data_IF_119502543176
#
_entry.id   IF_119502543176
#
_cell.length_a   1.000
_cell.length_b   1.000
_cell.length_c   1.000
_cell.angle_alpha   90.00
_cell.angle_beta   90.00
_cell.angle_gamma   90.00
#
_symmetry.space_group_name_H-M   'P 1'
#
loop_
_entity.id
_entity.type
_entity.pdbx_description
1 polymer ?
#
# COMPACT_ATOMS: atom_id res chain seq x y z
N UNK A 1 27.07 -39.11 -26.12
CA UNK A 1 25.79 -38.56 -24.66
C UNK A 1 26.30 -37.83 -24.77
N UNK A 2 25.40 -36.23 -24.68
CA UNK A 2 25.41 -34.66 -24.29
C UNK A 2 24.37 -35.12 -23.39
N UNK A 3 24.77 -35.05 -21.59
CA UNK A 3 23.57 -34.51 -21.02
C UNK A 3 23.09 -33.18 -21.22
N UNK A 4 22.14 -33.19 -21.60
CA UNK A 4 20.85 -31.23 -21.41
C UNK A 4 20.81 -31.49 -19.88
N UNK A 5 21.87 -29.97 -19.45
CA UNK A 5 21.51 -29.62 -18.42
C UNK A 5 19.87 -29.02 -18.67
N UNK A 6 18.51 -29.31 -18.20
CA UNK A 6 17.39 -29.09 -17.83
C UNK A 6 17.73 -27.98 -16.76
N UNK A 7 18.11 -26.40 -17.65
CA UNK A 7 17.60 -25.46 -16.74
C UNK A 7 16.45 -25.42 -16.20
N UNK A 8 16.04 -25.53 -15.00
CA UNK A 8 14.66 -25.19 -14.67
C UNK A 8 14.26 -23.70 -14.40
N UNK A 9 14.39 -22.99 -15.01
CA UNK A 9 13.77 -21.88 -14.95
C UNK A 9 13.00 -21.34 -14.44
N UNK A 10 12.62 -21.00 -13.07
CA UNK A 10 11.08 -20.46 -12.58
C UNK A 10 10.77 -19.98 -13.03
N UNK A 11 9.67 -19.98 -14.07
CA UNK A 11 9.29 -18.91 -14.86
C UNK A 11 8.77 -17.53 -13.98
N UNK A 12 9.28 -16.43 -13.35
CA UNK A 12 9.13 -15.16 -13.22
C UNK A 12 7.54 -15.18 -13.29
N UNK A 13 6.66 -15.00 -12.05
CA UNK A 13 4.90 -15.31 -12.10
C UNK A 13 4.48 -13.89 -13.60
N UNK A 14 3.95 -14.18 -14.10
CA UNK A 14 3.18 -12.88 -14.76
C UNK A 14 2.38 -11.78 -14.13
N UNK A 15 2.46 -11.84 -12.47
CA UNK A 15 1.88 -10.93 -11.69
C UNK A 15 3.11 -10.52 -10.49
N UNK A 16 3.79 -11.15 -11.10
CA UNK A 16 5.56 -10.56 -10.02
C UNK A 16 5.55 -8.96 -9.89
N UNK A 17 4.91 -8.10 -11.26
CA UNK A 17 5.19 -6.31 -11.29
C UNK A 17 4.25 -6.08 -10.29
N UNK A 18 2.84 -6.73 -10.11
CA UNK A 18 1.95 -6.60 -9.26
C UNK A 18 2.39 -6.43 -7.43
N UNK A 19 3.10 -7.69 -7.35
CA UNK A 19 3.96 -7.62 -6.18
C UNK A 19 5.44 -6.51 -5.74
N UNK A 20 5.89 -6.18 -6.86
CA UNK A 20 6.89 -5.25 -6.77
C UNK A 20 5.89 -3.29 -6.58
N UNK A 21 4.86 -3.62 -7.31
CA UNK A 21 4.22 -2.05 -7.25
C UNK A 21 3.80 -2.34 -5.57
N UNK A 22 3.06 -3.38 -5.18
CA UNK A 22 2.55 -3.32 -4.11
C UNK A 22 3.47 -3.04 -2.81
N UNK A 23 4.58 -3.49 -3.14
CA UNK A 23 6.13 -3.10 -1.84
C UNK A 23 6.02 -1.88 -2.20
N UNK A 24 6.36 -1.26 -3.45
CA UNK A 24 6.78 0.22 -3.50
C UNK A 24 5.80 1.36 -3.14
N UNK A 25 4.93 0.80 -3.15
CA UNK A 25 3.45 1.33 -2.85
C UNK A 25 3.78 1.61 -0.81
N UNK A 26 3.93 0.50 -0.27
CA UNK A 26 3.60 0.38 1.19
C UNK A 26 4.74 1.40 1.73
N UNK A 27 5.73 1.66 0.86
CA UNK A 27 7.12 2.74 1.30
C UNK A 27 6.60 3.94 1.30
N UNK A 28 6.01 4.28 -0.19
CA UNK A 28 5.31 5.73 -0.40
C UNK A 28 4.62 5.80 0.30
N UNK A 29 3.79 5.75 1.25
CA UNK A 29 2.55 5.34 2.32
C UNK A 29 3.09 6.03 3.01
N UNK A 30 3.97 4.85 3.76
CA UNK A 30 4.46 4.95 5.04
C UNK A 30 5.16 6.48 5.27
N UNK A 31 6.48 6.64 3.71
CA UNK A 31 7.13 8.11 3.86
C UNK A 31 6.10 9.08 3.97
N UNK A 32 4.68 9.32 3.29
CA UNK A 32 4.16 10.57 3.35
C UNK A 32 3.59 11.00 4.81
N UNK A 33 2.75 9.69 5.35
CA UNK A 33 2.68 9.87 7.06
C UNK A 33 3.45 10.01 7.86
N UNK A 34 4.73 9.57 7.78
CA UNK A 34 6.00 9.93 8.53
C UNK A 34 6.18 11.69 8.32
N UNK A 35 5.88 11.90 7.09
CA UNK A 35 6.50 13.48 6.62
C UNK A 35 5.65 14.73 7.39
N UNK A 36 3.70 14.28 8.56
CA UNK A 36 3.71 14.78 8.63
C UNK A 36 4.05 14.75 10.20
N UNK A 37 4.36 16.09 11.04
CA UNK A 37 4.47 16.38 12.48
C UNK A 37 3.31 15.96 13.14
N UNK A 38 3.40 15.48 14.49
CA UNK A 38 2.08 14.50 15.54
C UNK A 38 1.37 15.44 15.34
N UNK A 39 1.50 17.20 15.65
CA UNK A 39 0.69 18.53 15.97
C UNK A 39 0.09 18.49 14.66
N UNK A 40 0.17 17.68 13.41
CA UNK A 40 -0.78 18.01 12.59
C UNK A 40 -1.87 16.82 12.56
N UNK A 41 -2.20 15.85 13.49
CA UNK A 41 -2.49 14.67 13.13
C UNK A 41 -4.54 15.01 12.95
N UNK A 42 -4.89 15.77 13.61
CA UNK A 42 -5.93 16.35 13.73
C UNK A 42 -6.59 17.72 12.34
N UNK A 43 -5.44 17.89 11.70
CA UNK A 43 -5.75 18.59 10.15
C UNK A 43 -6.56 17.73 9.61
N UNK A 44 -7.99 18.61 8.43
CA UNK A 44 -8.69 18.31 7.95
C UNK A 44 -8.77 19.62 6.90
N UNK A 45 -8.73 19.51 5.54
CA UNK A 45 -8.57 20.62 4.77
C UNK A 45 -10.17 21.49 4.44
N UNK A 46 -11.24 20.95 5.11
CA UNK A 46 -13.01 20.95 5.37
C UNK A 46 -13.42 20.22 6.17
N UNK A 47 -14.76 20.46 6.99
CA UNK A 47 -15.64 19.66 7.95
C UNK A 47 -15.85 18.39 7.41
N UNK A 48 -15.62 18.23 6.12
CA UNK A 48 -16.36 16.58 5.60
C UNK A 48 -15.29 16.01 5.09
N UNK A 49 -13.51 16.50 5.19
CA UNK A 49 -12.27 15.81 4.83
C UNK A 49 -12.15 15.05 6.08
N UNK A 50 -11.48 13.92 5.72
CA UNK A 50 -11.05 12.83 6.81
C UNK A 50 -9.52 13.80 7.51
N UNK A 51 -9.77 14.02 8.97
CA UNK A 51 -8.11 14.05 9.29
C UNK A 51 -6.80 13.66 8.78
N UNK A 52 -5.68 13.66 8.95
CA UNK A 52 -4.30 13.27 8.76
C UNK A 52 -4.41 11.66 9.47
N UNK A 53 -5.17 11.56 10.63
CA UNK A 53 -4.79 10.30 11.27
C UNK A 53 -5.69 9.35 10.75
N UNK A 54 -7.38 10.31 10.91
CA UNK A 54 -8.13 9.55 10.57
C UNK A 54 -7.71 8.89 8.80
N UNK A 55 -7.06 9.70 8.02
CA UNK A 55 -7.18 9.06 6.90
C UNK A 55 -5.85 7.53 7.15
N UNK A 56 -4.77 7.47 7.85
CA UNK A 56 -4.11 6.72 8.18
C UNK A 56 -4.92 5.42 8.48
N UNK A 57 -5.82 5.86 9.33
CA UNK A 57 -6.64 4.60 10.09
C UNK A 57 -7.55 4.05 9.08
N UNK A 58 -8.26 4.68 8.05
CA UNK A 58 -9.02 4.46 7.17
C UNK A 58 -8.15 3.35 6.19
N UNK A 59 -6.78 3.88 5.94
CA UNK A 59 -5.98 3.08 5.02
C UNK A 59 -6.14 1.35 5.85
N UNK A 60 -5.32 1.81 6.89
CA UNK A 60 -4.89 0.61 7.56
C UNK A 60 -6.16 -0.91 7.87
N UNK A 61 -7.27 -0.14 8.74
CA UNK A 61 -8.49 -0.79 8.06
C UNK A 61 -9.00 -1.67 7.43
N UNK A 62 -9.89 -0.43 5.99
CA UNK A 62 -9.91 -1.11 4.82
C UNK A 62 -8.94 -1.97 4.33
N UNK A 63 -8.07 -1.85 4.24
CA UNK A 63 -7.07 -3.09 3.81
C UNK A 63 -7.26 -4.46 4.17
N UNK A 64 -7.04 -4.20 5.77
CA UNK A 64 -6.80 -5.28 6.73
C UNK A 64 -8.42 -6.26 6.60
N UNK A 65 -9.69 -5.33 6.00
CA UNK A 65 -10.70 -5.91 5.44
C UNK A 65 -10.86 -6.12 4.44
N UNK A 66 -10.46 -5.69 3.27
CA UNK A 66 -10.26 -6.43 1.34
C UNK A 66 -9.30 -7.38 1.48
N UNK A 67 -8.10 -7.51 2.10
CA UNK A 67 -6.85 -8.47 2.08
C UNK A 67 -7.66 -9.88 2.14
N UNK A 68 -8.53 -9.80 3.83
CA UNK A 68 -8.92 -11.51 3.96
C UNK A 68 -10.67 -11.84 3.11
N UNK A 69 -11.18 -10.54 2.99
CA UNK A 69 -12.50 -10.53 2.56
C UNK A 69 -12.40 -10.84 1.10
N UNK A 70 -11.84 -10.45 0.15
CA UNK A 70 -11.86 -10.56 -1.12
C UNK A 70 -10.58 -11.44 -1.60
N UNK A 71 -9.16 -11.69 -1.00
CA UNK A 71 -8.23 -12.56 -1.41
C UNK A 71 -8.02 -13.52 -0.67
N UNK A 72 -8.66 -12.96 0.22
CA UNK A 72 -8.18 -14.89 1.46
C UNK A 72 -7.10 -14.61 2.21
N UNK A 73 -6.57 -13.48 2.94
CA UNK A 73 -5.32 -13.01 3.20
C UNK A 73 -5.27 -12.39 3.98
N UNK A 74 -5.60 -13.37 5.28
CA UNK A 74 -5.89 -12.38 6.82
C UNK A 74 -4.47 -12.19 7.45
N UNK A 75 -4.17 -11.00 8.08
CA UNK A 75 -3.13 -10.66 9.23
C UNK A 75 -3.42 -10.54 10.22
N UNK A 76 -4.93 -10.86 10.60
CA UNK A 76 -5.19 -10.66 11.80
C UNK A 76 -6.04 -9.07 12.11
N UNK A 77 -6.30 -8.79 13.06
CA UNK A 77 -6.65 -7.44 13.60
C UNK A 77 -5.94 -6.33 12.86
N UNK A 78 -6.87 -5.97 11.77
CA UNK A 78 -6.15 -4.35 11.27
C UNK A 78 -5.77 -3.31 12.53
N UNK A 79 -6.07 -3.22 13.39
CA UNK A 79 -6.23 -2.43 14.76
C UNK A 79 -4.72 -2.11 15.36
N UNK A 80 -4.29 -0.93 15.58
CA UNK A 80 -2.58 -0.62 15.96
C UNK A 80 -3.21 -1.05 17.85
N UNK A 81 -1.70 -1.37 18.53
CA UNK A 81 -2.14 -1.41 19.92
C UNK A 81 -2.23 -0.28 20.35
N UNK A 82 -1.94 1.12 19.67
CA UNK A 82 -2.36 2.64 19.40
C UNK A 82 -2.54 3.20 18.60
N UNK A 83 -3.87 4.00 18.96
CA UNK A 83 -4.34 4.95 17.78
C UNK A 83 -2.91 6.22 17.48
N UNK A 84 -2.13 6.26 17.08
CA UNK A 84 -1.40 7.37 17.14
C UNK A 84 -0.65 6.97 15.54
N UNK A 85 -0.17 7.73 15.43
CA UNK A 85 1.32 8.10 13.79
C UNK A 85 1.91 7.26 13.82
N UNK A 86 2.73 6.87 14.79
CA UNK A 86 3.65 5.33 14.95
C UNK A 86 3.08 4.46 14.79
N UNK A 87 1.79 3.83 15.73
CA UNK A 87 1.05 3.15 15.63
C UNK A 87 0.43 2.42 14.52
N UNK A 88 -0.56 3.64 13.50
CA UNK A 88 -0.70 3.18 12.39
C UNK A 88 0.37 2.94 11.15
N UNK A 89 1.39 3.66 11.11
CA UNK A 89 2.66 3.26 10.67
C UNK A 89 3.72 2.04 10.79
N UNK A 90 3.23 1.81 11.76
CA UNK A 90 4.40 0.12 12.24
C UNK A 90 3.10 -1.01 12.00
N UNK A 91 1.81 -1.01 12.30
CA UNK A 91 0.84 -1.81 12.05
C UNK A 91 0.32 -1.65 10.42
N UNK A 92 0.45 -1.18 9.53
CA UNK A 92 0.62 -0.60 8.16
C UNK A 92 1.81 -1.55 7.54
N UNK A 93 3.01 -1.39 8.05
CA UNK A 93 4.25 -1.89 7.41
C UNK A 93 4.28 -3.11 7.82
N UNK A 94 4.12 -3.60 9.05
CA UNK A 94 3.96 -5.25 9.49
C UNK A 94 2.84 -5.92 8.32
N UNK A 95 1.77 -5.29 8.76
CA UNK A 95 0.56 -6.16 7.93
C UNK A 95 0.73 -6.58 6.36
N UNK A 96 1.16 -4.98 6.05
CA UNK A 96 1.52 -5.45 4.21
C UNK A 96 2.76 -5.81 4.21
N UNK A 97 4.00 -5.92 4.77
CA UNK A 97 5.04 -7.13 4.65
C UNK A 97 4.26 -8.33 4.49
N UNK A 98 3.82 -8.73 5.73
CA UNK A 98 3.04 -10.15 5.69
C UNK A 98 1.90 -10.34 4.47
N UNK A 99 0.99 -9.24 4.21
CA UNK A 99 0.62 -9.83 2.89
C UNK A 99 1.23 -9.90 1.97
N UNK A 100 2.26 -9.49 2.02
CA UNK A 100 3.62 -9.29 0.33
C UNK A 100 4.05 -11.06 0.79
N UNK A 101 4.50 -11.76 1.59
CA UNK A 101 5.09 -12.40 1.57
C UNK A 101 4.03 -13.75 1.46
N UNK A 102 3.07 -13.76 1.83
CA UNK A 102 2.19 -14.87 1.75
C UNK A 102 1.49 -14.63 -0.07
N UNK A 103 1.61 -13.47 -0.25
CA UNK A 103 1.31 -12.57 -1.75
C UNK A 103 2.12 -14.04 -2.61
N UNK A 104 3.17 -13.80 -2.94
CA UNK A 104 4.66 -13.81 -3.40
C UNK A 104 4.43 -15.69 -3.27
N UNK A 105 3.78 -16.23 -2.26
CA UNK A 105 3.65 -17.91 -2.58
C UNK A 105 2.69 -18.37 -3.47
N UNK A 106 1.88 -17.35 -4.03
CA UNK A 106 0.73 -17.56 -4.72
C UNK A 106 1.10 -18.32 -6.38
N UNK A 107 0.90 -19.30 -7.29
CA UNK A 107 0.75 -19.64 -8.09
C UNK A 107 -0.03 -18.53 -9.38
N UNK A 108 0.45 -18.52 -10.14
CA UNK A 108 -0.28 -17.80 -10.71
C UNK A 108 -1.64 -17.88 -11.58
N UNK A 109 -2.35 -19.37 -11.42
CA UNK A 109 -3.53 -19.76 -11.90
C UNK A 109 -4.60 -18.76 -10.29
N UNK A 110 -4.03 -18.75 -9.25
CA UNK A 110 -4.77 -18.15 -8.11
C UNK A 110 -4.69 -16.95 -8.25
N UNK A 111 -4.24 -15.79 -9.46
CA UNK A 111 -4.27 -14.39 -9.40
C UNK A 111 -5.47 -14.36 -10.56
N UNK A 112 -5.87 -15.55 -11.62
CA UNK A 112 -6.54 -15.35 -12.43
C UNK A 112 -7.79 -16.03 -12.24
N UNK A 113 -8.09 -16.47 -10.49
CA UNK A 113 -9.16 -16.94 -10.14
C UNK A 113 -10.05 -15.57 -9.51
N UNK A 114 -11.56 -15.93 -9.66
CA UNK A 114 -11.94 -14.97 -9.91
C UNK A 114 -12.95 -14.63 -8.18
N UNK A 115 -13.39 -13.65 -7.60
CA UNK A 115 -13.57 -13.44 -6.39
C UNK A 115 -14.57 -12.09 -6.24
N UNK A 116 -15.49 -12.73 -4.97
CA UNK A 116 -16.45 -11.28 -5.17
C UNK A 116 -15.63 -10.21 -4.68
N UNK A 117 -15.88 -8.72 -5.65
CA UNK A 117 -15.53 -7.27 -4.84
C UNK A 117 -16.81 -6.29 -4.89
N UNK A 118 -17.11 -6.88 -3.96
CA UNK A 118 -18.44 -6.46 -3.45
C UNK A 118 -20.27 -7.02 -3.96
N UNK A 119 -20.29 -6.39 -5.26
CA UNK A 119 -21.46 -6.48 -5.93
C UNK A 119 -21.20 -7.46 -7.28
N UNK A 120 -19.60 -6.92 -7.90
CA UNK A 120 -19.17 -7.64 -8.66
C UNK A 120 -18.35 -8.96 -8.79
N UNK A 121 -18.24 -9.56 -9.38
CA UNK A 121 -17.11 -10.71 -9.46
C UNK A 121 -16.06 -9.96 -10.63
N UNK A 122 -15.07 -10.26 -9.89
CA UNK A 122 -13.76 -9.75 -10.67
C UNK A 122 -11.95 -10.95 -10.53
N UNK A 123 -11.08 -11.02 -11.24
CA UNK A 123 -9.93 -11.51 -10.97
C UNK A 123 -9.22 -10.97 -9.70
N UNK A 124 -8.80 -12.10 -8.35
CA UNK A 124 -7.60 -11.48 -7.68
C UNK A 124 -7.03 -10.46 -7.95
N UNK A 125 -6.19 -10.80 -9.37
CA UNK A 125 -4.95 -9.72 -9.68
C UNK A 125 -5.70 -8.07 -9.78
N UNK A 126 -7.32 -8.16 -10.67
CA UNK A 126 -8.09 -6.78 -10.46
C UNK A 126 -7.74 -6.21 -9.29
N UNK A 127 -8.44 -7.04 -8.36
CA UNK A 127 -8.31 -6.95 -6.51
C UNK A 127 -7.52 -5.77 -6.22
N UNK A 128 -6.48 -6.35 -6.55
CA UNK A 128 -4.84 -5.90 -5.87
C UNK A 128 -4.78 -4.74 -6.57
N UNK A 129 -4.93 -4.64 -8.10
CA UNK A 129 -4.36 -3.92 -8.82
C UNK A 129 -5.51 -2.35 -8.50
N UNK A 130 -6.99 -2.64 -8.09
CA UNK A 130 -7.81 -1.79 -7.33
C UNK A 130 -7.35 -1.45 -5.79
N UNK A 131 -6.83 -1.98 -5.36
CA UNK A 131 -6.54 -1.82 -3.96
C UNK A 131 -5.12 -0.70 -3.91
N UNK A 132 -4.20 -1.11 -4.73
CA UNK A 132 -2.95 -0.05 -5.40
C UNK A 132 -3.67 1.28 -5.67
N UNK A 133 -4.74 1.19 -6.61
CA UNK A 133 -4.73 2.51 -7.17
C UNK A 133 -6.13 3.19 -5.79
N UNK A 134 -6.34 2.47 -4.55
CA UNK A 134 -7.20 3.03 -3.73
C UNK A 134 -6.06 3.81 -2.51
N UNK A 135 -4.64 3.30 -2.68
CA UNK A 135 -3.67 3.58 -1.80
C UNK A 135 -3.21 4.30 -2.15
N UNK A 136 -2.82 4.77 -3.51
CA UNK A 136 -2.36 5.78 -4.20
C UNK A 136 -3.26 7.31 -4.30
N UNK A 137 -4.83 7.01 -4.26
CA UNK A 137 -5.52 7.72 -4.23
C UNK A 137 -5.65 8.41 -2.65
N UNK A 138 -5.66 7.91 -1.76
CA UNK A 138 -5.68 8.42 -0.28
C UNK A 138 -3.96 9.54 -0.23
N UNK A 139 -2.62 8.57 -0.61
CA UNK A 139 -1.85 9.19 -0.50
C UNK A 139 -1.73 10.16 -1.43
N UNK A 140 -2.09 10.95 -2.63
CA UNK A 140 -2.84 12.15 -3.51
C UNK A 140 -3.20 12.83 -2.42
N UNK A 141 -3.86 12.55 -1.48
CA UNK A 141 -5.28 13.62 -0.76
C UNK A 141 -3.99 14.14 0.51
N UNK A 142 -3.21 12.89 0.76
CA UNK A 142 -2.24 13.40 1.79
C UNK A 142 -0.93 14.59 0.97
N UNK A 143 -0.97 14.24 0.17
CA UNK A 143 0.21 15.27 -0.44
C UNK A 143 -0.74 16.69 -0.58
N UNK A 144 -1.53 16.44 -0.91
CA UNK A 144 -2.01 18.03 -1.19
C UNK A 144 -2.42 18.41 0.35
N UNK A 145 -2.76 18.01 1.59
CA UNK A 145 -2.41 18.53 3.15
C UNK A 145 -1.33 18.73 3.30
N UNK A 146 -0.34 18.01 3.11
CA UNK A 146 1.26 18.43 2.94
C UNK A 146 1.57 20.05 2.82
N UNK A 147 0.91 20.20 1.02
CA UNK A 147 0.94 21.55 0.41
C UNK A 147 0.41 22.46 1.58
N UNK A 148 -0.71 22.16 2.16
CA UNK A 148 -1.66 23.63 2.64
C UNK A 148 -1.12 23.93 4.21
N UNK A 149 0.09 22.80 4.45
CA UNK A 149 0.48 22.91 5.78
C UNK A 149 1.52 23.50 5.64
N UNK A 150 1.88 24.12 4.59
CA UNK A 150 3.49 24.24 4.17
C UNK A 150 4.74 23.41 4.62
N UNK A 151 4.71 22.31 4.56
CA UNK A 151 5.32 21.11 4.61
C UNK A 151 5.90 20.89 3.53
N UNK A 152 6.95 20.23 3.54
CA UNK A 152 7.14 19.36 2.20
C UNK A 152 7.05 18.32 2.31
N UNK A 153 7.17 17.76 0.73
CA UNK A 153 6.10 17.02 -0.02
C UNK A 153 7.54 15.63 -0.37
N UNK A 154 7.72 14.84 -0.31
CA UNK A 154 8.29 13.79 -0.26
C UNK A 154 8.65 13.57 -1.95
N UNK A 155 9.21 12.92 -2.36
CA UNK A 155 9.60 12.14 -3.81
C UNK A 155 8.54 10.83 -3.68
N UNK A 156 7.55 10.63 -4.21
CA UNK A 156 6.98 9.37 -4.20
C UNK A 156 6.94 9.07 -5.58
N UNK A 157 7.04 9.53 -7.29
CA UNK A 157 6.95 9.15 -8.67
C UNK A 157 8.04 10.41 -9.16
N UNK A 158 9.05 10.75 -8.34
CA UNK A 158 9.86 11.93 -9.14
C UNK A 158 10.22 13.00 -8.37
N UNK A 159 11.15 13.89 -8.95
CA UNK A 159 10.73 15.32 -7.96
C UNK A 159 9.74 15.82 -7.79
N UNK A 160 9.69 16.31 -6.71
CA UNK A 160 8.98 17.31 -6.03
C UNK A 160 9.72 18.91 -6.13
N UNK A 161 9.07 19.95 -5.67
CA UNK A 161 9.86 21.49 -5.65
C UNK A 161 10.51 21.68 -4.45
N UNK A 162 10.24 20.65 -3.39
CA UNK A 162 11.05 20.28 -2.04
C UNK A 162 12.64 19.45 -2.41
N UNK A 163 12.53 18.52 -3.26
CA UNK A 163 13.44 17.38 -3.30
C UNK A 163 14.92 18.17 -4.39
N UNK A 164 14.89 18.90 -4.65
CA UNK A 164 15.82 19.38 -5.91
C UNK A 164 16.00 18.22 -6.83
N UNK A 165 15.16 17.38 -7.10
CA UNK A 165 15.72 16.60 -8.73
C UNK A 165 16.17 15.29 -7.68
N UNK A 166 16.28 14.85 -6.70
CA UNK A 166 16.50 13.98 -6.31
C UNK A 166 15.16 13.18 -5.79
N UNK A 167 15.09 11.88 -6.32
CA UNK A 167 14.18 10.57 -5.93
C UNK A 167 14.33 10.36 -4.33
N UNK A 168 14.20 10.79 -3.30
CA UNK A 168 14.05 9.58 -2.07
C UNK A 168 13.22 9.09 -1.47
N UNK A 169 13.13 8.17 -1.82
CA UNK A 169 12.48 6.95 -1.08
C UNK A 169 12.87 6.83 0.21
N UNK A 170 11.54 7.68 1.09
CA UNK A 170 11.88 7.15 2.46
C UNK A 170 12.02 6.00 2.88
N UNK A 171 13.27 5.27 3.03
CA UNK A 171 13.13 3.76 3.73
C UNK A 171 12.56 3.52 5.28
#
# INVERSE_FOLDING_TARGET
MERGVRMSGNAESTYAFLLDTYETEILKIVGIWAAFPDSAMDFRPSPKSRSVLEQMEHQVQFEGRWMPNMLGIDTGDPNPAEKTKRGYIEKYRSDATRRLEIMRTKPGAWWQENTNFFDVVRSRAWVLTRRINHSAHHRGQLIVYLRLLGLPVPSVYGPTADTAGKVVYAL
#
